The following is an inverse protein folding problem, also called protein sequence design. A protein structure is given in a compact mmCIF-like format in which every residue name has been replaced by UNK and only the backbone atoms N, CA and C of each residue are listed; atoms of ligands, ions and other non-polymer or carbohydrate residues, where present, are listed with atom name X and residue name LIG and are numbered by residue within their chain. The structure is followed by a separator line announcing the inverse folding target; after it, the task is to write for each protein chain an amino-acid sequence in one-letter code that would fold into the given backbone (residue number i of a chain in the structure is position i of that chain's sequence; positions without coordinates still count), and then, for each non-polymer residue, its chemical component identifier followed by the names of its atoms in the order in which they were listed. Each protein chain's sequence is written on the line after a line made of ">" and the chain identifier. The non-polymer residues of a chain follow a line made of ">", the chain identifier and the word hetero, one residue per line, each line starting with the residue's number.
data_IF_974681176832
#
_entry.id   IF_974681176832
#
_cell.length_a   1.000
_cell.length_b   1.000
_cell.length_c   1.000
_cell.angle_alpha   90.00
_cell.angle_beta   90.00
_cell.angle_gamma   90.00
#
_symmetry.space_group_name_H-M   'P 1'
#
loop_
_entity.id
_entity.type
_entity.pdbx_description
1 polymer ?
#
# COMPACT_ATOMS: atom_id res chain seq x y z
N UNK A 1 -7.18 -3.47 7.59
CA UNK A 1 -5.88 -3.45 6.66
C UNK A 1 -5.59 -4.31 5.47
N UNK A 2 -5.39 -3.93 4.81
CA UNK A 2 -5.26 -5.23 3.33
C UNK A 2 -3.54 -5.46 3.15
N UNK A 3 -4.04 -6.77 3.07
CA UNK A 3 -2.21 -7.74 2.84
C UNK A 3 -1.45 -7.11 2.47
N UNK A 4 -1.25 -6.52 1.79
CA UNK A 4 -0.57 -5.48 0.86
C UNK A 4 0.09 -4.68 1.44
N UNK A 5 -0.24 -3.45 2.91
CA UNK A 5 -0.08 -3.00 3.36
C UNK A 5 0.80 -3.41 4.38
N UNK A 6 1.04 -4.62 4.70
CA UNK A 6 1.64 -5.25 5.72
C UNK A 6 2.91 -5.94 4.98
N UNK A 7 3.27 -6.34 3.97
CA UNK A 7 4.38 -6.33 3.44
C UNK A 7 5.11 -5.20 2.77
N UNK A 8 4.78 -4.36 2.73
CA UNK A 8 5.30 -3.35 2.22
C UNK A 8 6.13 -2.40 3.47
N UNK A 9 5.44 -2.24 4.18
CA UNK A 9 5.89 -1.44 5.63
C UNK A 9 7.07 -2.78 6.45
N UNK A 10 8.48 -2.15 6.26
CA UNK A 10 9.65 -3.49 7.28
C UNK A 10 9.25 -3.02 8.44
N UNK A 11 8.72 -1.63 9.10
CA UNK A 11 8.16 -2.07 10.66
C UNK A 11 6.97 -1.04 10.63
N UNK A 12 5.97 -1.56 11.81
CA UNK A 12 5.00 -0.95 11.73
C UNK A 12 4.90 0.50 12.09
N UNK A 13 5.28 1.35 11.21
CA UNK A 13 5.74 2.97 11.76
C UNK A 13 4.51 3.80 12.19
N UNK A 14 2.85 3.34 11.71
CA UNK A 14 2.07 4.25 11.67
C UNK A 14 1.18 2.88 12.47
N UNK A 15 0.67 3.12 13.89
CA UNK A 15 -0.31 1.95 14.61
C UNK A 15 -1.73 1.98 13.72
N UNK A 16 -2.28 1.09 13.56
CA UNK A 16 -3.33 0.70 12.77
C UNK A 16 -4.36 2.25 13.18
N UNK A 17 -4.75 2.54 13.81
CA UNK A 17 -5.28 3.73 13.99
C UNK A 17 -5.23 4.66 13.19
N UNK A 18 -4.31 4.92 13.01
CA UNK A 18 -3.90 6.47 11.98
C UNK A 18 -4.02 6.00 10.82
N UNK A 19 -3.95 4.33 10.08
CA UNK A 19 -4.19 4.18 9.03
C UNK A 19 -6.03 4.89 8.52
N UNK A 20 -6.77 3.76 9.74
CA UNK A 20 -8.39 4.16 10.00
C UNK A 20 -8.65 5.45 10.34
N UNK A 21 -8.10 6.28 10.69
CA UNK A 21 -8.06 7.98 10.41
C UNK A 21 -8.15 8.45 9.19
N UNK A 22 -7.10 7.89 8.59
CA UNK A 22 -6.96 8.33 7.25
C UNK A 22 -7.89 8.28 6.48
N UNK A 23 -8.32 6.88 6.05
CA UNK A 23 -9.04 6.43 5.35
C UNK A 23 -10.53 6.93 5.94
N UNK A 24 -11.05 7.49 7.15
CA UNK A 24 -12.18 7.99 7.36
C UNK A 24 -12.31 9.22 7.07
N UNK A 25 -11.29 10.20 7.19
CA UNK A 25 -11.24 11.39 6.73
C UNK A 25 -11.14 11.77 5.02
N UNK A 26 -10.77 10.45 4.28
CA UNK A 26 -10.62 10.02 3.15
C UNK A 26 -12.14 10.23 2.81
N UNK A 27 -13.17 9.26 3.83
CA UNK A 27 -14.37 9.03 3.33
C UNK A 27 -15.40 10.19 3.44
N UNK A 28 -15.28 10.87 4.29
CA UNK A 28 -15.78 12.22 4.60
C UNK A 28 -15.62 13.38 3.62
N UNK A 29 -14.46 13.61 2.54
CA UNK A 29 -14.20 14.38 1.65
C UNK A 29 -15.27 13.96 0.99
N UNK A 30 -14.80 12.78 0.16
CA UNK A 30 -15.68 11.83 -0.57
C UNK A 30 -17.23 12.34 -0.57
N UNK A 31 -17.86 11.93 0.59
CA UNK A 31 -19.36 11.96 1.02
C UNK A 31 -19.73 13.41 0.93
N UNK A 32 -18.99 14.46 1.33
CA UNK A 32 -19.27 15.72 1.42
C UNK A 32 -19.22 16.64 0.10
N UNK A 33 -18.23 15.95 -0.80
CA UNK A 33 -18.11 16.55 -2.39
C UNK A 33 -19.54 16.75 -2.96
N UNK A 34 -20.12 15.10 -2.76
CA UNK A 34 -21.52 14.71 -3.23
C UNK A 34 -22.75 15.50 -2.59
N UNK A 35 -22.61 15.51 -1.44
CA UNK A 35 -24.02 16.01 -0.61
C UNK A 35 -23.92 17.76 -1.06
N UNK A 36 -22.69 18.36 -0.95
CA UNK A 36 -22.89 19.95 -1.11
C UNK A 36 -22.73 20.16 -2.58
N UNK A 37 -22.61 19.27 -3.58
CA UNK A 37 -23.26 19.71 -4.94
C UNK A 37 -24.87 19.27 -5.54
N UNK A 38 -25.24 18.35 -4.54
CA UNK A 38 -26.19 18.20 -4.45
C UNK A 38 -27.57 19.33 -3.96
N UNK A 39 -27.07 19.30 -2.91
CA UNK A 39 -28.30 20.50 -1.91
C UNK A 39 -28.25 21.68 -2.95
N UNK A 40 -26.55 22.14 -3.17
CA UNK A 40 -26.38 23.72 -3.45
C UNK A 40 -26.78 23.72 -4.94
N UNK A 41 -26.52 23.17 -5.54
CA UNK A 41 -26.08 23.03 -7.20
C UNK A 41 -24.99 23.81 -7.53
N UNK A 42 -24.31 23.61 -6.26
CA UNK A 42 -22.69 24.75 -7.06
C UNK A 42 -21.35 23.61 -7.13
N UNK A 43 -21.15 23.85 -8.74
CA UNK A 43 -19.88 23.13 -8.73
C UNK A 43 -18.34 23.95 -8.05
N UNK A 44 -18.32 24.72 -7.50
CA UNK A 44 -17.60 25.64 -6.87
C UNK A 44 -17.30 24.97 -5.23
N UNK A 45 -17.90 24.58 -4.72
CA UNK A 45 -17.72 23.73 -3.79
C UNK A 45 -17.18 22.06 -3.60
N UNK A 46 -17.79 22.00 -4.94
CA UNK A 46 -17.40 20.66 -5.47
C UNK A 46 -15.81 20.70 -5.61
N UNK A 47 -15.48 21.76 -6.40
CA UNK A 47 -13.97 22.00 -6.87
C UNK A 47 -13.35 22.39 -5.41
N UNK A 48 -13.39 23.24 -4.66
CA UNK A 48 -13.31 23.42 -3.63
C UNK A 48 -12.70 22.21 -2.61
N UNK A 49 -13.43 21.54 -2.44
CA UNK A 49 -13.44 20.14 -1.74
C UNK A 49 -12.34 19.62 -2.29
N UNK A 50 -12.53 18.88 -3.65
CA UNK A 50 -11.39 18.11 -4.41
C UNK A 50 -9.96 18.44 -4.09
N UNK A 51 -10.16 19.89 -4.66
CA UNK A 51 -8.25 20.40 -4.03
C UNK A 51 -8.20 20.10 -3.32
N UNK A 52 -8.67 20.58 -1.88
CA UNK A 52 -8.82 20.23 -0.16
C UNK A 52 -8.17 18.79 -0.28
N UNK A 53 -9.27 18.08 -1.03
CA UNK A 53 -8.72 16.78 -0.27
C UNK A 53 -7.32 16.26 -0.86
N UNK A 54 -6.55 16.61 -2.04
CA UNK A 54 -5.61 16.69 -2.87
C UNK A 54 -4.50 17.01 -2.43
N UNK A 55 -4.86 18.49 -2.27
CA UNK A 55 -3.67 18.96 -1.32
C UNK A 55 -2.76 17.87 0.22
N UNK A 56 -4.59 17.91 0.94
CA UNK A 56 -4.02 16.60 1.90
C UNK A 56 -3.59 15.53 1.61
N UNK A 57 -3.86 14.74 0.99
CA UNK A 57 -3.11 13.78 0.75
C UNK A 57 -1.77 13.68 0.47
N UNK A 58 -1.27 14.50 -0.55
CA UNK A 58 0.02 14.83 -1.17
C UNK A 58 0.90 15.42 0.15
N UNK A 59 -0.15 16.05 0.77
CA UNK A 59 1.21 16.59 2.37
C UNK A 59 1.44 15.33 3.24
N UNK A 60 0.60 14.25 3.50
CA UNK A 60 0.40 13.03 4.20
C UNK A 60 1.50 12.18 3.34
N UNK A 61 1.51 12.15 1.89
CA UNK A 61 2.29 11.76 1.21
C UNK A 61 3.84 11.85 1.74
N UNK A 62 3.98 12.74 1.33
CA UNK A 62 4.97 13.86 1.30
C UNK A 62 5.76 13.13 3.10
N UNK A 63 4.80 13.38 4.43
CA UNK A 63 5.08 13.52 5.68
C UNK A 63 5.61 11.63 5.78
N UNK A 64 5.00 11.05 5.07
CA UNK A 64 5.17 9.66 4.90
C UNK A 64 6.34 9.45 4.48
N UNK A 65 7.00 9.90 3.19
CA UNK A 65 8.30 10.14 2.86
C UNK A 65 8.94 10.18 3.31
N UNK A 66 9.29 11.61 3.94
CA UNK A 66 10.60 12.04 4.90
C UNK A 66 10.76 11.36 6.17
N UNK A 67 9.02 10.76 6.99
CA UNK A 67 9.30 9.83 8.15
C UNK A 67 9.89 8.69 6.82
N UNK A 68 9.78 7.79 6.54
CA UNK A 68 10.61 7.13 5.84
C UNK A 68 11.86 6.95 5.18
N UNK A 69 12.34 8.46 4.91
CA UNK A 69 13.77 8.84 4.91
C UNK A 69 14.53 8.67 5.67
N UNK A 70 14.07 9.56 6.68
CA UNK A 70 15.10 9.67 8.08
C UNK A 70 14.89 8.24 8.74
N UNK A 71 14.34 7.19 8.74
CA UNK A 71 14.36 5.91 9.07
C UNK A 71 15.41 5.32 8.40
N UNK A 72 15.41 5.22 6.81
CA UNK A 72 16.36 4.81 6.27
C UNK A 72 17.61 4.79 6.38
N UNK A 73 18.04 6.59 6.34
CA UNK A 73 19.01 6.74 7.24
C UNK A 73 19.90 6.38 8.46
N UNK A 74 19.00 5.82 8.90
CA UNK A 74 19.65 4.86 10.44
C UNK A 74 20.06 3.61 10.53
N UNK A 75 19.23 3.03 8.86
CA UNK A 75 19.71 1.56 8.71
C UNK A 75 21.03 1.40 8.09
N UNK A 76 21.56 0.23 8.38
CA UNK A 76 22.83 -0.11 7.67
C UNK A 76 23.18 -0.24 6.10
N UNK A 77 22.08 -0.87 6.01
CA UNK A 77 21.87 -0.68 4.70
C UNK A 77 20.56 -0.15 3.61
N UNK A 78 20.73 1.03 3.40
CA UNK A 78 19.42 2.42 2.88
C UNK A 78 18.90 1.24 1.89
N UNK A 79 17.45 1.08 1.60
CA UNK A 79 16.99 0.72 0.41
C UNK A 79 16.91 1.83 -0.59
N UNK A 80 16.61 2.78 -0.38
CA UNK A 80 17.10 3.76 -1.63
C UNK A 80 15.58 4.88 -1.80
N UNK A 81 15.52 5.93 -1.77
CA UNK A 81 14.65 6.68 -2.55
C UNK A 81 13.28 6.68 -3.22
N UNK A 82 13.78 5.37 -4.49
CA UNK A 82 12.73 4.92 -4.97
C UNK A 82 11.99 3.38 -4.40
N UNK A 83 12.35 3.01 -3.17
CA UNK A 83 11.40 2.01 -2.24
C UNK A 83 10.93 2.58 -1.52
N UNK A 84 11.09 3.73 -0.95
CA UNK A 84 10.58 4.46 0.29
C UNK A 84 9.29 5.60 -0.65
N UNK A 85 9.43 6.15 -2.16
CA UNK A 85 8.36 6.58 -2.24
C UNK A 85 7.47 5.68 -3.07
N UNK A 86 7.86 4.18 -3.37
CA UNK A 86 6.59 3.25 -3.99
C UNK A 86 5.92 2.70 -2.45
N UNK A 87 6.69 3.19 -1.20
CA UNK A 87 5.51 2.69 -0.24
C UNK A 87 4.55 4.31 -0.24
N UNK A 88 5.10 5.04 0.16
CA UNK A 88 4.46 6.55 -0.17
C UNK A 88 3.32 6.49 -1.24
N UNK A 89 3.47 6.36 -2.41
CA UNK A 89 2.79 6.12 -3.48
C UNK A 89 1.41 5.12 -2.74
N UNK A 90 1.55 4.05 -2.34
CA UNK A 90 0.52 3.13 -2.00
C UNK A 90 0.07 3.70 -0.85
N UNK A 91 0.16 4.18 -0.13
CA UNK A 91 -0.48 4.92 0.98
C UNK A 91 -1.34 6.08 0.25
N UNK A 92 -1.17 6.85 -0.38
CA UNK A 92 -1.57 7.87 -1.07
C UNK A 92 -3.16 7.43 -1.87
N UNK A 93 -2.73 6.35 -2.51
CA UNK A 93 -3.78 5.18 -3.67
C UNK A 93 -4.88 4.70 -3.00
N UNK A 94 -4.45 4.20 -1.87
CA UNK A 94 -5.45 3.83 -0.57
C UNK A 94 -6.46 4.88 0.21
N UNK A 95 -6.04 5.97 -0.01
CA UNK A 95 -6.81 6.90 0.43
C UNK A 95 -7.47 7.65 -0.46
N UNK A 96 -7.50 7.97 -2.12
CA UNK A 96 -8.29 8.23 -3.02
C UNK A 96 -8.84 7.16 -3.51
N UNK A 97 -8.85 5.85 -3.53
CA UNK A 97 -9.66 4.47 -3.10
C UNK A 97 -10.96 5.01 -2.14
N UNK A 98 -10.40 5.04 -0.79
CA UNK A 98 -11.79 5.02 -0.09
C UNK A 98 -12.48 6.81 -0.57
N UNK A 99 -11.39 7.77 -0.49
CA UNK A 99 -12.88 8.62 -1.12
C UNK A 99 -13.17 8.52 -1.95
N UNK A 100 -13.27 8.17 -3.14
CA UNK A 100 -13.79 7.52 -4.40
C UNK A 100 -15.08 6.48 -4.11
N UNK A 101 -14.75 5.43 -3.16
CA UNK A 101 -15.65 4.72 -3.27
C UNK A 101 -16.86 5.18 -2.20
N UNK A 102 -16.59 5.85 -1.30
CA UNK A 102 -17.32 7.42 -0.55
C UNK A 102 -18.21 7.86 -1.25
N UNK A 103 -17.17 8.62 -2.50
CA UNK A 103 -18.44 9.53 -3.51
C UNK A 103 -19.23 8.66 -4.04
N UNK A 104 -18.66 7.78 -4.82
CA UNK A 104 -19.51 6.51 -5.39
C UNK A 104 -21.20 5.88 -4.63
N UNK A 105 -20.58 5.89 -3.66
CA UNK A 105 -21.75 5.01 -2.81
C UNK A 105 -22.95 6.42 -2.31
N UNK A 106 -22.38 7.42 -2.04
CA UNK A 106 -23.38 9.00 -1.81
C UNK A 106 -24.17 9.28 -3.33
N UNK A 107 -23.38 9.35 -4.10
CA UNK A 107 -23.59 9.48 -5.52
C UNK A 107 -25.23 8.31 -5.59
N UNK A 108 -25.11 7.45 -5.76
CA UNK A 108 -25.79 6.38 -5.86
C UNK A 108 -27.00 6.67 -4.87
N UNK A 109 -27.14 6.93 -3.10
CA UNK A 109 -28.28 7.08 -2.72
C UNK A 109 -28.77 8.30 -2.99
N UNK A 110 -28.12 9.79 -3.60
CA UNK A 110 -28.88 10.54 -4.45
C UNK A 110 -29.39 10.23 -5.32
N UNK A 111 -28.93 9.61 -6.48
CA UNK A 111 -29.10 9.88 -7.61
C UNK A 111 -30.35 8.20 -7.67
N UNK A 112 -30.83 7.43 -6.66
CA UNK A 112 -31.70 7.07 -7.14
C UNK A 112 -32.88 7.04 -5.42
N UNK A 113 -32.95 8.37 -5.06
CA UNK A 113 -33.19 8.48 -3.86
C UNK A 113 -33.53 7.70 -2.85
N UNK A 114 -32.91 6.43 -2.47
CA UNK A 114 -32.89 5.30 -2.17
C UNK A 114 -32.15 4.41 -0.81
N UNK A 115 -31.72 4.24 0.29
CA UNK A 115 -30.83 3.76 1.19
C UNK A 115 -30.43 2.31 0.56
N UNK A 116 -31.03 1.59 0.53
CA UNK A 116 -30.55 -0.03 -0.30
C UNK A 116 -29.49 0.75 -1.65
N UNK A 117 -29.95 1.51 -2.08
CA UNK A 117 -28.69 1.72 -3.48
C UNK A 117 -27.70 2.42 -2.99
N UNK A 118 -27.46 2.76 -2.61
CA UNK A 118 -26.58 3.78 -1.60
C UNK A 118 -25.86 1.90 -0.56
N UNK A 119 -26.35 1.44 0.12
CA UNK A 119 -25.45 0.27 0.62
C UNK A 119 -24.87 -0.79 -0.79
N UNK A 120 -25.76 -0.90 -1.48
CA UNK A 120 -25.58 -1.72 -2.97
C UNK A 120 -24.09 -1.32 -3.09
N UNK A 121 -24.09 -0.42 -3.71
CA UNK A 121 -23.03 0.58 -4.27
C UNK A 121 -21.68 0.57 -3.00
N UNK A 122 -22.12 0.76 -1.84
CA UNK A 122 -20.76 0.92 -1.47
C UNK A 122 -19.96 -0.35 -0.78
N UNK A 123 -20.95 -1.69 -1.02
CA UNK A 123 -20.43 -3.32 -0.89
C UNK A 123 -19.66 -3.60 -2.32
N UNK A 124 -20.58 -2.84 -3.42
CA UNK A 124 -19.76 -3.26 -4.42
C UNK A 124 -18.55 -2.69 -4.77
N UNK A 125 -18.27 -1.16 -4.11
CA UNK A 125 -17.16 -0.17 -4.70
C UNK A 125 -16.22 -0.45 -3.55
N UNK A 126 -16.51 -1.21 -2.10
CA UNK A 126 -15.75 -2.04 -1.41
C UNK A 126 -15.11 -3.19 -2.05
N UNK A 127 -15.59 -3.91 -2.88
CA UNK A 127 -15.26 -4.73 -3.48
C UNK A 127 -14.24 -4.92 -4.49
N UNK A 128 -14.46 -3.69 -5.42
CA UNK A 128 -13.71 -3.34 -6.38
C UNK A 128 -12.72 -2.69 -5.93
N UNK A 129 -12.58 -1.87 -4.71
CA UNK A 129 -11.33 -1.61 -3.99
C UNK A 129 -10.56 -2.57 -3.71
N UNK A 130 -10.82 -3.45 -2.71
CA UNK A 130 -10.62 -4.56 -2.21
C UNK A 130 -9.54 -5.15 -3.15
N UNK A 131 -10.26 -5.36 -4.52
CA UNK A 131 -9.68 -5.87 -5.67
C UNK A 131 -8.38 -5.37 -6.36
N UNK A 132 -8.56 -4.08 -6.87
CA UNK A 132 -7.71 -2.99 -7.30
C UNK A 132 -6.54 -3.27 -6.21
N UNK A 133 -6.52 -3.04 -5.17
CA UNK A 133 -5.69 -2.66 -4.06
C UNK A 133 -4.42 -4.54 -3.93
N UNK A 134 -5.33 -5.38 -4.26
CA UNK A 134 -5.01 -6.56 -4.56
C UNK A 134 -3.78 -6.59 -5.77
N UNK A 135 -4.44 -6.56 -6.89
CA UNK A 135 -3.83 -6.06 -7.99
C UNK A 135 -2.58 -5.68 -8.44
N UNK A 136 -1.86 -5.39 -7.59
CA UNK A 136 -0.89 -4.68 -7.37
C UNK A 136 0.50 -5.63 -7.48
N UNK A 137 0.68 -5.61 -8.98
CA UNK A 137 1.61 -6.56 -9.79
C UNK A 137 2.64 -7.53 -8.38
N UNK A 138 2.63 -8.72 -8.84
CA UNK A 138 3.08 -9.38 -8.06
C UNK A 138 4.29 -9.87 -8.86
N UNK A 139 5.66 -9.97 -8.04
CA UNK A 139 6.53 -10.69 -8.73
C UNK A 139 6.90 -11.75 -9.24
N UNK A 140 5.70 -12.43 -8.65
CA UNK A 140 5.16 -14.26 -9.44
C UNK A 140 4.54 -14.13 -10.49
N UNK A 141 4.02 -13.05 -10.87
CA UNK A 141 3.08 -12.84 -12.29
C UNK A 141 4.02 -11.79 -13.52
N UNK A 142 5.74 -11.65 -13.06
CA UNK A 142 6.62 -10.50 -13.86
C UNK A 142 7.65 -11.88 -14.03
N UNK A 143 7.98 -12.98 -13.40
CA UNK A 143 8.69 -14.09 -13.21
C UNK A 143 8.85 -15.17 -12.61
N UNK A 144 8.88 -15.81 -13.67
CA UNK A 144 9.15 -17.38 -13.16
C UNK A 144 10.13 -17.66 -12.02
N UNK A 145 9.64 -17.87 -10.73
CA UNK A 145 10.37 -18.26 -9.83
C UNK A 145 10.44 -19.47 -9.44
N UNK A 146 11.65 -20.62 -9.56
CA UNK A 146 12.34 -21.42 -9.45
C UNK A 146 12.94 -22.12 -8.15
N UNK A 147 12.26 -23.23 -7.37
CA UNK A 147 13.64 -23.69 -6.91
C UNK A 147 15.27 -23.87 -7.40
N UNK A 148 16.07 -23.05 -6.29
CA UNK A 148 17.09 -23.53 -6.90
C UNK A 148 17.86 -24.14 -5.50
N UNK A 149 19.11 -25.15 -5.47
CA UNK A 149 19.98 -25.29 -4.92
C UNK A 149 20.42 -24.17 -3.91
N UNK A 150 20.72 -24.46 -2.37
CA UNK A 150 21.87 -24.11 -1.50
C UNK A 150 22.60 -24.56 -1.93
N UNK A 151 23.98 -23.94 -1.49
CA UNK A 151 25.55 -24.74 -1.40
C UNK A 151 26.03 -23.86 -0.81
N UNK A 152 27.12 -24.44 -0.29
CA UNK A 152 28.33 -23.81 0.21
C UNK A 152 29.40 -24.05 -0.07
N UNK A 153 30.45 -23.24 -0.43
CA UNK A 153 31.47 -23.69 -0.94
C UNK A 153 32.37 -22.93 0.25
N UNK A 154 33.06 -23.84 0.85
CA UNK A 154 33.99 -23.24 2.30
C UNK A 154 33.05 -21.76 2.64
N UNK A 155 33.20 -21.11 2.79
CA UNK A 155 32.46 -19.91 3.74
C UNK A 155 31.17 -19.26 3.18
N UNK A 156 31.21 -19.37 1.42
CA UNK A 156 30.70 -18.88 0.50
C UNK A 156 29.04 -19.31 0.50
N UNK A 157 28.40 -19.23 0.63
CA UNK A 157 27.24 -19.47 -0.12
C UNK A 157 26.60 -19.28 -1.17
N UNK A 158 26.24 -20.16 -1.92
CA UNK A 158 25.55 -20.23 -3.61
C UNK A 158 24.01 -20.42 -3.32
N UNK A 159 23.37 -19.99 -4.20
CA UNK A 159 22.15 -20.65 -4.96
C UNK A 159 22.85 -20.80 -6.43
N UNK A 160 22.35 -21.73 -6.71
CA UNK A 160 23.06 -22.72 -7.93
C UNK A 160 24.08 -22.76 -7.80
N UNK A 161 24.62 -21.64 -9.23
CA UNK A 161 26.13 -20.79 -9.11
C UNK A 161 26.47 -19.33 -8.87
N UNK A 162 25.15 -18.84 -8.58
CA UNK A 162 25.82 -17.36 -8.60
C UNK A 162 25.94 -17.19 -6.42
N UNK A 163 26.97 -16.37 -6.50
CA UNK A 163 27.42 -16.14 -5.15
C UNK A 163 26.48 -15.13 -4.28
N UNK A 164 25.96 -15.17 -3.28
CA UNK A 164 25.01 -14.67 -2.40
C UNK A 164 25.86 -14.17 -1.39
N UNK A 165 26.46 -14.36 -0.48
CA UNK A 165 27.23 -13.78 0.78
C UNK A 165 28.39 -15.02 1.72
N UNK A 166 29.36 -14.51 2.21
CA UNK A 166 30.05 -15.15 3.42
C UNK A 166 29.24 -15.28 4.30
N UNK A 167 29.58 -16.42 4.81
CA UNK A 167 28.89 -16.86 6.23
C UNK A 167 29.90 -18.35 7.08
N UNK A 168 30.95 -16.94 7.38
CA UNK A 168 32.09 -18.05 8.19
C UNK A 168 31.46 -18.65 9.01
N UNK A 169 30.25 -19.27 9.88
CA UNK A 169 30.27 -19.65 11.26
C UNK A 169 29.65 -20.82 11.10
N UNK A 170 30.40 -21.98 11.39
CA UNK A 170 30.04 -23.65 11.15
C UNK A 170 28.19 -23.58 11.35
N UNK A 171 27.47 -23.34 12.61
CA UNK A 171 26.43 -23.42 13.01
C UNK A 171 25.40 -22.73 12.47
N UNK A 172 25.72 -21.51 11.83
CA UNK A 172 24.88 -20.74 10.75
C UNK A 172 24.82 -21.32 9.34
N UNK A 173 25.95 -22.07 8.77
CA UNK A 173 25.32 -22.98 7.72
C UNK A 173 24.49 -23.95 7.63
N UNK A 174 25.08 -24.50 8.93
CA UNK A 174 24.11 -25.66 9.19
C UNK A 174 22.46 -25.16 9.37
N UNK A 175 22.14 -23.97 10.14
CA UNK A 175 20.83 -23.73 10.41
C UNK A 175 20.28 -23.07 8.74
N UNK A 176 21.02 -22.79 7.88
CA UNK A 176 20.58 -22.48 6.73
C UNK A 176 20.54 -22.93 5.59
N UNK A 177 20.92 -24.55 5.78
CA UNK A 177 20.81 -25.66 5.01
C UNK A 177 19.69 -26.57 5.65
N UNK A 178 19.73 -26.09 6.85
CA UNK A 178 18.48 -27.10 7.49
C UNK A 178 17.22 -26.11 6.91
N UNK A 179 16.98 -25.25 7.31
CA UNK A 179 15.71 -23.95 7.03
C UNK A 179 15.65 -23.32 5.89
N UNK A 180 16.43 -23.06 5.28
CA UNK A 180 16.75 -22.26 3.70
C UNK A 180 16.05 -22.45 2.33
N UNK A 181 15.84 -21.67 2.10
CA UNK A 181 15.21 -22.19 0.85
C UNK A 181 15.79 -20.96 -0.12
N UNK A 182 16.69 -21.51 -1.34
CA UNK A 182 17.00 -21.46 -2.58
C UNK A 182 15.85 -20.56 -3.54
N UNK A 183 15.46 -19.12 -4.18
CA UNK A 183 14.86 -19.39 -5.31
C UNK A 183 15.48 -18.37 -6.06
N UNK A 184 15.78 -18.73 -7.75
CA UNK A 184 16.40 -18.08 -8.69
C UNK A 184 14.82 -17.53 -9.83
N UNK A 185 15.36 -16.14 -10.22
CA UNK A 185 14.63 -15.90 -11.23
C UNK A 185 14.82 -15.23 -12.36
#
# INVERSE_FOLDING_TARGET
>A
MLRTDTRQYPTRLHGKIVHIAMGFIAAIFGSSCHSFYYEKKDFSALTFFLTLAASQFRDVRNMERNTLQQLDGVELVPRGSTYIEGIALVFESRNYLAMMASFVTTFAYFAFNSPIAGVIAGIASFFFAAKALMSGGRLQDLVEIEHAPLRFDGAGLYIDNIYIMNIGLPARQKEIMKYGMGFFC
#
